data_IF_471011062047
#
_entry.id   IF_471011062047
#
_cell.length_a   1.000
_cell.length_b   1.000
_cell.length_c   1.000
_cell.angle_alpha   90.00
_cell.angle_beta   90.00
_cell.angle_gamma   90.00
#
_symmetry.space_group_name_H-M   'P 1'
#
loop_
_entity.id
_entity.type
_entity.pdbx_description
1 polymer ?
#
# COMPACT_ATOMS: atom_id res chain seq x y z
N UNK A 1 -12.55 -15.62 20.18
CA UNK A 1 -12.62 -16.04 21.86
C UNK A 1 -12.66 -14.20 22.27
N UNK A 2 -13.53 -14.49 23.97
CA UNK A 2 -13.21 -13.54 24.90
C UNK A 2 -12.51 -12.70 24.86
N UNK A 3 -12.12 -11.26 25.13
CA UNK A 3 -10.78 -11.23 25.83
C UNK A 3 -10.15 -11.56 27.40
N UNK A 4 -11.42 -11.76 27.84
CA UNK A 4 -11.10 -12.27 29.13
C UNK A 4 -10.09 -13.78 28.89
N UNK A 5 -10.83 -14.69 28.09
CA UNK A 5 -10.57 -15.80 27.84
C UNK A 5 -8.67 -15.45 27.37
N UNK A 6 -8.78 -15.14 26.33
CA UNK A 6 -7.34 -14.52 25.59
C UNK A 6 -6.35 -14.43 26.65
N UNK A 7 -6.68 -13.24 27.50
CA UNK A 7 -5.72 -12.95 28.83
C UNK A 7 -5.25 -13.96 29.74
N UNK A 8 -6.66 -14.66 29.81
CA UNK A 8 -6.26 -16.02 30.89
C UNK A 8 -5.20 -16.64 30.37
N UNK A 9 -5.51 -17.47 29.20
CA UNK A 9 -4.50 -18.22 28.55
C UNK A 9 -3.26 -17.84 28.28
N UNK A 10 -3.11 -16.42 27.85
CA UNK A 10 -1.75 -15.65 27.91
C UNK A 10 -1.01 -15.81 29.23
N UNK A 11 -1.50 -15.44 30.35
CA UNK A 11 -1.28 -15.77 31.98
C UNK A 11 -0.59 -16.87 31.75
N UNK A 12 -1.50 -18.16 31.65
CA UNK A 12 -1.30 -19.33 31.78
C UNK A 12 -0.15 -19.96 31.23
N UNK A 13 -0.30 -19.36 29.89
CA UNK A 13 1.42 -19.72 29.15
C UNK A 13 2.55 -19.04 29.86
N UNK A 14 2.41 -18.16 29.78
CA UNK A 14 4.05 -17.01 30.48
C UNK A 14 4.18 -17.86 31.66
N UNK A 15 3.15 -18.65 32.76
CA UNK A 15 3.60 -19.03 34.00
C UNK A 15 3.96 -20.46 33.34
N UNK A 16 3.87 -20.52 32.46
CA UNK A 16 4.27 -21.94 31.83
C UNK A 16 3.19 -23.61 32.43
N UNK A 17 2.44 -23.45 32.78
CA UNK A 17 1.25 -24.46 32.99
C UNK A 17 0.22 -24.59 32.20
N UNK A 18 0.79 -24.20 31.01
CA UNK A 18 0.26 -24.62 29.03
C UNK A 18 1.57 -24.98 28.56
N UNK A 19 1.65 -26.28 27.97
CA UNK A 19 2.91 -25.99 27.19
C UNK A 19 3.09 -26.04 25.52
N UNK A 20 1.58 -26.35 25.46
CA UNK A 20 1.73 -26.07 23.98
C UNK A 20 0.26 -24.75 23.56
N UNK A 21 0.42 -23.98 22.71
CA UNK A 21 -0.72 -22.91 22.44
C UNK A 21 -0.94 -23.00 21.05
N UNK A 22 -2.23 -23.18 20.51
CA UNK A 22 -2.92 -23.12 19.29
C UNK A 22 -3.19 -22.07 19.04
N UNK A 23 -2.80 -21.32 17.83
CA UNK A 23 -3.40 -19.93 17.47
C UNK A 23 -3.57 -19.93 15.93
N UNK A 24 -4.73 -19.38 15.42
CA UNK A 24 -4.83 -19.35 14.03
C UNK A 24 -4.11 -18.12 13.60
N UNK A 25 -3.87 -18.03 12.40
CA UNK A 25 -3.05 -17.01 11.27
C UNK A 25 -3.57 -15.53 11.98
N UNK A 26 -4.71 -15.53 11.47
CA UNK A 26 -4.99 -14.19 12.35
C UNK A 26 -4.97 -13.43 14.01
N UNK A 27 -4.72 -14.90 14.55
CA UNK A 27 -4.49 -13.90 15.66
C UNK A 27 -2.71 -14.32 16.07
N UNK A 28 -1.99 -14.66 15.23
CA UNK A 28 -0.52 -14.49 15.92
C UNK A 28 -0.10 -13.30 15.89
N UNK A 29 -0.41 -12.25 16.12
CA UNK A 29 0.48 -11.11 16.17
C UNK A 29 0.07 -10.92 17.92
N UNK A 30 -0.92 -11.51 18.34
CA UNK A 30 -1.14 -11.19 19.57
C UNK A 30 -0.89 -12.23 20.80
N UNK A 31 -0.20 -13.14 20.13
CA UNK A 31 0.61 -13.97 20.68
C UNK A 31 1.45 -14.17 21.43
N UNK A 32 1.90 -14.70 22.92
CA UNK A 32 2.90 -14.68 23.63
C UNK A 32 4.32 -15.35 23.27
N UNK A 33 5.54 -14.45 23.18
CA UNK A 33 6.73 -15.35 22.35
C UNK A 33 6.83 -16.61 22.63
N UNK A 34 7.38 -17.57 22.32
CA UNK A 34 7.63 -19.13 22.43
C UNK A 34 9.24 -19.45 22.71
N UNK A 35 9.59 -20.64 23.01
CA UNK A 35 10.54 -21.24 23.29
C UNK A 35 10.75 -21.45 21.13
N UNK A 36 9.87 -22.76 20.93
CA UNK A 36 9.56 -22.99 19.68
C UNK A 36 8.39 -22.80 18.89
N UNK A 37 8.34 -22.46 17.67
CA UNK A 37 7.34 -22.36 16.75
C UNK A 37 7.22 -23.24 15.70
N UNK A 38 6.15 -23.82 15.96
CA UNK A 38 6.02 -24.34 14.84
C UNK A 38 4.29 -23.78 13.69
N UNK A 39 4.57 -23.75 12.36
CA UNK A 39 3.83 -23.00 11.25
C UNK A 39 3.39 -24.63 10.47
N UNK A 40 2.17 -24.75 10.74
CA UNK A 40 1.93 -26.10 10.71
C UNK A 40 1.23 -25.97 8.58
N UNK A 41 0.72 -25.23 8.10
CA UNK A 41 1.19 -25.13 6.40
C UNK A 41 0.58 -23.32 6.22
N UNK A 42 1.18 -23.31 5.23
CA UNK A 42 1.84 -22.05 4.84
C UNK A 42 0.50 -20.70 3.49
N UNK A 43 -0.54 -22.21 3.72
CA UNK A 43 -1.83 -21.56 2.81
C UNK A 43 -3.04 -21.44 3.45
N UNK A 44 -4.02 -20.27 3.24
CA UNK A 44 -5.33 -20.78 3.66
C UNK A 44 -6.06 -20.35 2.47
N UNK A 45 -7.50 -20.83 2.51
CA UNK A 45 -8.81 -20.66 1.37
C UNK A 45 -8.98 -19.60 2.12
N UNK A 46 -9.36 -18.91 0.43
CA UNK A 46 -10.23 -17.78 0.00
C UNK A 46 -11.46 -17.99 -0.89
N UNK A 47 -12.52 -17.43 -0.27
CA UNK A 47 -13.94 -17.95 -0.30
C UNK A 47 -14.56 -17.28 -1.71
N UNK A 48 -13.47 -15.94 -2.00
CA UNK A 48 -14.20 -15.41 -3.00
C UNK A 48 -13.72 -15.71 -4.51
N UNK A 49 -12.72 -16.64 -4.39
CA UNK A 49 -11.85 -16.73 -6.03
C UNK A 49 -12.04 -18.46 -5.81
N UNK A 50 -12.74 -19.06 -4.62
CA UNK A 50 -12.55 -20.50 -4.45
C UNK A 50 -11.30 -21.25 -4.63
N UNK A 51 -9.91 -20.68 -3.90
CA UNK A 51 -8.88 -21.14 -4.48
C UNK A 51 -7.86 -20.61 -2.82
N UNK A 52 -7.14 -22.14 -2.69
CA UNK A 52 -5.70 -21.61 -1.53
C UNK A 52 -4.72 -20.46 -2.18
N UNK A 53 -4.47 -19.34 -1.13
CA UNK A 53 -3.54 -18.19 -1.35
C UNK A 53 -2.73 -19.08 -0.29
N UNK A 54 -0.85 -18.74 -1.00
CA UNK A 54 -0.29 -18.61 -0.45
C UNK A 54 -0.66 -17.45 0.98
N UNK A 55 0.69 -17.31 2.37
CA UNK A 55 0.98 -16.23 2.94
C UNK A 55 2.10 -15.71 2.48
N UNK A 56 1.84 -14.32 2.92
CA UNK A 56 2.48 -13.33 2.81
C UNK A 56 4.08 -13.61 3.84
N UNK A 57 4.94 -13.18 2.92
CA UNK A 57 6.38 -13.34 3.92
C UNK A 57 6.06 -12.30 5.23
N UNK A 58 5.29 -11.64 5.09
CA UNK A 58 5.14 -10.66 6.74
C UNK A 58 4.36 -11.89 7.68
N UNK A 59 3.55 -12.51 7.23
CA UNK A 59 2.69 -13.04 7.96
C UNK A 59 3.28 -13.71 8.22
N UNK A 60 4.24 -14.68 7.71
CA UNK A 60 5.19 -15.94 8.12
C UNK A 60 6.35 -15.05 9.28
N UNK A 61 6.60 -13.88 8.62
CA UNK A 61 7.61 -13.29 9.52
C UNK A 61 7.46 -12.66 10.93
N UNK A 62 6.29 -12.14 11.33
CA UNK A 62 5.58 -12.04 12.75
C UNK A 62 4.97 -13.56 13.21
N UNK A 63 5.35 -14.99 12.59
CA UNK A 63 5.38 -15.82 13.31
C UNK A 63 6.29 -15.81 13.46
N UNK A 64 7.08 -16.19 12.92
CA UNK A 64 8.57 -16.34 13.17
C UNK A 64 9.39 -15.70 14.19
N UNK A 65 8.96 -13.87 14.59
CA UNK A 65 9.18 -12.97 15.25
C UNK A 65 8.99 -13.50 16.89
N UNK A 66 8.32 -14.26 16.57
CA UNK A 66 7.74 -14.32 18.27
C UNK A 66 8.26 -15.85 18.92
N UNK A 67 9.53 -16.16 17.88
CA UNK A 67 10.36 -17.69 18.64
C UNK A 67 11.30 -16.76 19.06
N UNK A 68 11.24 -17.18 20.75
CA UNK A 68 12.10 -16.11 21.21
C UNK A 68 12.75 -17.49 22.40
N UNK A 69 14.25 -17.10 22.92
CA UNK A 69 14.57 -18.15 24.10
C UNK A 69 15.76 -17.09 24.74
N UNK A 70 15.47 -16.78 26.08
CA UNK A 70 16.70 -16.22 26.32
C UNK A 70 17.97 -17.16 26.70
N UNK A 71 19.23 -16.58 26.25
CA UNK A 71 20.41 -17.02 26.22
C UNK A 71 20.52 -18.75 25.63
N UNK A 72 19.99 -18.51 24.61
CA UNK A 72 20.00 -19.82 23.34
C UNK A 72 19.50 -19.40 22.19
N UNK A 73 19.79 -20.08 20.99
CA UNK A 73 18.75 -20.17 19.83
C UNK A 73 17.54 -20.81 20.30
N UNK A 74 16.37 -19.88 20.00
CA UNK A 74 14.72 -20.38 19.52
C UNK A 74 14.97 -21.19 18.53
N UNK A 75 13.59 -22.06 17.92
CA UNK A 75 13.23 -22.64 16.79
C UNK A 75 12.04 -22.17 16.12
N UNK A 76 12.50 -22.13 14.47
CA UNK A 76 10.96 -22.08 14.41
C UNK A 76 11.20 -23.44 12.74
N UNK A 77 9.80 -23.69 13.02
CA UNK A 77 9.57 -25.22 11.78
C UNK A 77 8.32 -24.51 11.08
N UNK A 78 8.93 -24.68 9.61
CA UNK A 78 7.60 -23.74 8.81
C UNK A 78 7.55 -25.32 7.87
N UNK A 79 6.41 -25.74 8.14
CA UNK A 79 6.06 -26.75 6.92
C UNK A 79 4.92 -26.28 5.70
N UNK A 80 5.48 -26.71 4.76
CA UNK A 80 5.12 -25.92 3.35
C UNK A 80 5.03 -26.86 2.26
N UNK A 81 4.52 -26.79 1.03
CA UNK A 81 4.65 -27.30 -0.01
C UNK A 81 5.83 -27.36 -0.83
N UNK A 82 6.34 -27.97 -1.06
CA UNK A 82 7.85 -28.39 -1.88
C UNK A 82 7.82 -27.18 -3.00
N UNK A 83 7.21 -26.66 -3.58
CA UNK A 83 7.35 -25.62 -4.56
C UNK A 83 7.39 -23.95 -3.54
N UNK A 84 6.92 -23.65 -2.75
CA UNK A 84 7.03 -23.00 -2.20
C UNK A 84 8.35 -22.47 -1.26
N UNK A 85 8.95 -23.66 -1.12
CA UNK A 85 10.15 -23.90 0.21
C UNK A 85 11.10 -22.98 -0.25
N UNK A 86 11.63 -22.99 -1.45
CA UNK A 86 13.01 -21.86 -1.49
C UNK A 86 12.33 -20.65 -1.53
N UNK A 87 11.08 -19.80 -2.30
CA UNK A 87 10.51 -19.03 -2.43
C UNK A 87 10.90 -18.24 -0.23
N UNK A 88 10.37 -18.88 0.75
CA UNK A 88 10.07 -18.73 1.74
C UNK A 88 11.87 -18.56 2.23
N UNK A 89 12.26 -19.66 1.86
CA UNK A 89 14.20 -20.02 2.53
C UNK A 89 14.90 -18.86 2.08
N UNK A 90 14.59 -18.48 0.87
CA UNK A 90 15.06 -17.02 0.26
C UNK A 90 14.86 -16.13 1.15
N UNK A 91 13.39 -15.73 1.22
CA UNK A 91 13.16 -14.52 1.68
C UNK A 91 13.10 -14.21 3.70
N UNK A 92 13.35 -15.52 3.96
CA UNK A 92 13.63 -15.94 5.48
C UNK A 92 14.65 -15.24 5.89
N UNK A 93 16.10 -15.13 4.37
CA UNK A 93 17.48 -15.08 4.71
C UNK A 93 17.66 -13.29 3.88
N UNK A 94 16.90 -13.48 2.89
CA UNK A 94 17.36 -11.95 2.70
C UNK A 94 16.31 -11.23 2.59
N UNK A 95 16.24 -10.26 3.12
CA UNK A 95 14.82 -9.03 2.71
C UNK A 95 14.43 -8.79 1.34
N UNK A 96 12.97 -8.81 2.01
CA UNK A 96 12.62 -8.20 -0.06
C UNK A 96 12.95 -7.03 -0.65
N UNK A 97 13.01 -7.01 -1.57
CA UNK A 97 12.56 -4.91 -2.38
C UNK A 97 11.59 -5.07 -2.38
N UNK A 98 10.62 -3.74 -1.18
CA UNK A 98 10.07 -3.59 -1.07
C UNK A 98 9.51 -2.66 -2.55
N UNK A 99 8.17 -2.91 -2.80
CA UNK A 99 7.95 -1.77 -3.85
C UNK A 99 6.65 -1.04 -3.58
N UNK A 100 6.59 -0.15 -3.93
CA UNK A 100 5.13 0.69 -4.43
C UNK A 100 4.05 0.42 -4.44
N UNK A 101 3.21 0.19 -4.03
CA UNK A 101 1.43 -0.13 -5.13
C UNK A 101 0.71 1.25 -4.94
N UNK A 102 1.25 1.89 -4.58
CA UNK A 102 0.59 3.34 -4.52
C UNK A 102 -0.43 4.12 -5.77
N UNK A 103 0.37 3.57 -7.60
CA UNK A 103 -0.35 3.83 -8.18
C UNK A 103 -1.72 3.25 -8.42
N UNK A 104 -2.00 2.01 -7.65
CA UNK A 104 -3.79 1.91 -7.79
C UNK A 104 -4.34 2.42 -6.85
N UNK A 105 -3.61 3.18 -5.86
CA UNK A 105 -4.86 4.31 -4.72
C UNK A 105 -4.41 5.87 -5.04
N UNK A 106 -3.74 6.07 -6.73
CA UNK A 106 -3.90 7.43 -6.95
C UNK A 106 -4.68 8.21 -7.10
N UNK A 107 -6.40 7.67 -7.53
CA UNK A 107 -7.56 8.50 -7.39
C UNK A 107 -7.77 8.98 -5.84
N UNK A 108 -8.08 8.00 -4.51
CA UNK A 108 -8.00 8.51 -3.25
C UNK A 108 -7.10 9.47 -2.65
N UNK A 109 -6.14 9.54 -3.08
CA UNK A 109 -4.77 10.37 -3.21
C UNK A 109 -4.76 12.07 -3.57
N UNK A 110 -4.82 11.57 -4.58
CA UNK A 110 -5.38 13.30 -5.23
C UNK A 110 -6.67 14.33 -5.02
N UNK A 111 -8.16 13.11 -4.99
CA UNK A 111 -9.41 13.70 -4.37
C UNK A 111 -8.89 14.46 -3.16
N UNK A 112 -8.35 13.50 -2.30
CA UNK A 112 -7.50 14.07 -0.90
C UNK A 112 -7.07 15.44 -0.61
N UNK A 113 -6.54 15.80 -1.92
CA UNK A 113 -5.54 16.51 -1.60
C UNK A 113 -5.84 18.14 -2.38
N UNK A 114 -6.45 17.88 -3.16
CA UNK A 114 -7.15 18.62 -4.05
C UNK A 114 -7.86 19.14 -3.11
N UNK A 115 -8.53 18.49 -2.58
CA UNK A 115 -10.04 19.01 -1.62
C UNK A 115 -9.31 19.67 0.10
N UNK A 116 -7.47 19.20 -0.07
CA UNK A 116 -7.25 20.01 0.92
C UNK A 116 -6.80 21.03 0.77
N UNK A 117 -6.29 21.57 -0.49
CA UNK A 117 -6.25 23.23 -1.05
C UNK A 117 -4.09 22.65 -1.71
N UNK A 118 -4.10 21.61 -1.41
CA UNK A 118 -2.15 21.53 -1.55
C UNK A 118 -2.19 21.12 -3.16
N UNK A 119 -2.87 20.51 -4.12
CA UNK A 119 -2.96 20.45 -5.23
C UNK A 119 -3.84 21.38 -5.82
N UNK A 120 -3.78 22.28 -6.86
CA UNK A 120 -4.66 23.27 -7.50
C UNK A 120 -4.11 23.09 -8.98
N UNK A 121 -2.75 22.99 -9.33
CA UNK A 121 -2.63 22.55 -10.77
C UNK A 121 -2.34 21.06 -10.88
N UNK A 122 -2.34 20.95 -12.52
CA UNK A 122 -1.91 19.83 -12.99
C UNK A 122 -0.69 19.69 -12.50
N UNK A 123 0.64 20.88 -12.31
CA UNK A 123 1.80 20.86 -12.65
C UNK A 123 2.09 20.12 -10.86
N UNK A 124 1.18 20.33 -10.07
CA UNK A 124 1.11 20.61 -8.52
C UNK A 124 0.76 18.85 -8.36
N UNK A 125 0.17 18.34 -8.87
CA UNK A 125 -0.10 17.26 -8.97
C UNK A 125 1.84 15.99 -9.39
N UNK A 126 2.24 16.44 -10.23
CA UNK A 126 3.54 15.91 -10.39
C UNK A 126 4.39 16.08 -9.60
N UNK A 127 4.75 17.28 -9.12
CA UNK A 127 5.28 17.74 -7.99
C UNK A 127 4.85 16.85 -6.31
N UNK A 128 3.80 17.09 -6.38
CA UNK A 128 3.50 16.35 -4.88
C UNK A 128 4.16 14.71 -5.28
N UNK A 129 3.39 13.85 -6.30
CA UNK A 129 3.83 12.70 -6.29
C UNK A 129 5.30 12.14 -6.59
N UNK A 130 6.47 13.49 -6.57
CA UNK A 130 7.59 13.77 -6.51
C UNK A 130 8.03 13.26 -4.65
N UNK A 131 7.44 13.77 -4.20
CA UNK A 131 7.46 13.53 -2.61
C UNK A 131 6.76 12.59 -1.83
N UNK A 132 6.70 11.29 -2.65
CA UNK A 132 6.21 9.86 -2.72
C UNK A 132 7.30 8.61 -2.60
N UNK A 133 7.19 7.78 -1.85
CA UNK A 133 7.82 6.58 -1.98
C UNK A 133 7.93 6.23 -3.46
N UNK A 134 6.39 6.19 -3.93
CA UNK A 134 6.50 5.69 -5.46
C UNK A 134 7.44 6.44 -6.10
N UNK A 135 7.43 7.55 -6.03
CA UNK A 135 8.57 8.40 -7.54
C UNK A 135 10.32 7.89 -7.30
N UNK A 136 10.65 7.72 -5.84
CA UNK A 136 11.42 7.01 -5.74
C UNK A 136 12.11 5.84 -6.32
N UNK A 137 11.10 4.28 -5.63
CA UNK A 137 10.86 3.36 -6.39
C UNK A 137 10.87 3.09 -7.87
N UNK A 138 10.06 4.42 -9.02
CA UNK A 138 9.88 4.08 -10.24
C UNK A 138 11.20 4.51 -10.78
N UNK A 139 11.99 5.47 -9.84
CA UNK A 139 13.08 5.48 -10.77
C UNK A 139 14.43 4.47 -10.74
N UNK A 140 14.25 3.74 -9.53
CA UNK A 140 15.07 2.49 -9.53
C UNK A 140 14.59 1.57 -9.74
N UNK A 141 13.56 1.04 -10.48
CA UNK A 141 12.78 -0.44 -10.51
C UNK A 141 11.76 -0.12 -11.83
N UNK A 142 12.02 1.14 -13.19
CA UNK A 142 10.85 1.50 -13.84
C UNK A 142 10.05 0.12 -14.48
N UNK A 143 10.71 -0.95 -14.82
CA UNK A 143 10.37 -2.14 -15.10
C UNK A 143 9.03 -2.60 -14.33
N UNK A 144 9.19 -2.71 -13.34
CA UNK A 144 8.26 -3.13 -12.21
C UNK A 144 6.78 -2.46 -12.54
N UNK A 145 7.15 -1.13 -12.62
CA UNK A 145 5.61 -0.41 -12.33
C UNK A 145 5.29 -0.53 -14.51
N UNK A 146 5.70 -1.16 -14.99
CA UNK A 146 5.32 -1.42 -16.82
C UNK A 146 5.96 -0.12 -17.39
N UNK A 147 6.83 0.44 -17.32
CA UNK A 147 7.87 1.42 -17.89
C UNK A 147 8.36 0.69 -18.79
N UNK A 148 8.27 1.11 -20.13
CA UNK A 148 8.26 0.48 -21.33
C UNK A 148 10.14 1.13 -21.85
N UNK A 149 10.44 2.52 -21.39
CA UNK A 149 11.55 3.02 -21.59
C UNK A 149 12.05 3.40 -20.42
N UNK A 150 13.05 2.48 -19.75
CA UNK A 150 13.65 2.93 -18.45
C UNK A 150 14.60 4.16 -17.80
N UNK A 151 14.86 5.14 -19.00
CA UNK A 151 15.59 6.05 -19.23
C UNK A 151 14.40 6.95 -18.32
N UNK A 152 15.31 8.11 -17.87
CA UNK A 152 14.62 9.36 -17.04
C UNK A 152 13.48 10.09 -17.74
N UNK A 153 13.69 10.19 -19.01
CA UNK A 153 12.58 10.74 -19.70
C UNK A 153 11.55 10.03 -19.84
N UNK A 154 11.89 8.33 -20.29
CA UNK A 154 10.11 7.59 -20.01
C UNK A 154 9.80 7.64 -18.99
N UNK A 155 10.16 8.02 -17.75
CA UNK A 155 9.94 7.62 -16.24
C UNK A 155 8.88 8.64 -15.84
N UNK A 156 9.42 10.43 -16.77
CA UNK A 156 8.64 11.36 -16.69
C UNK A 156 7.73 11.54 -17.57
N UNK A 157 7.87 11.14 -18.74
CA UNK A 157 6.71 10.59 -19.48
C UNK A 157 5.30 9.65 -19.26
N UNK A 158 6.12 8.48 -18.96
CA UNK A 158 4.70 7.61 -17.82
C UNK A 158 4.42 8.32 -16.40
N UNK A 159 4.69 8.94 -15.64
CA UNK A 159 4.78 10.11 -14.77
C UNK A 159 2.89 11.26 -15.11
N UNK A 160 3.43 11.69 -16.26
CA UNK A 160 2.56 12.65 -16.86
C UNK A 160 1.28 12.02 -17.51
N UNK A 161 1.39 10.88 -18.04
CA UNK A 161 0.69 9.89 -18.68
C UNK A 161 -0.52 9.60 -17.21
N UNK A 162 0.16 8.53 -16.37
CA UNK A 162 -0.66 8.50 -15.05
C UNK A 162 -1.45 9.67 -14.36
N UNK A 163 -0.80 10.97 -14.17
CA UNK A 163 -2.22 11.58 -13.92
C UNK A 163 -2.82 11.92 -15.00
N UNK A 164 -1.98 12.29 -16.20
CA UNK A 164 -3.68 12.52 -17.11
C UNK A 164 -4.55 11.94 -17.04
N UNK A 165 -4.45 10.08 -17.14
CA UNK A 165 -5.21 9.20 -16.46
C UNK A 165 -5.97 9.05 -15.52
N UNK A 166 -5.45 10.00 -14.74
CA UNK A 166 -6.20 9.32 -12.84
C UNK A 166 -6.71 10.64 -12.92
N UNK A 167 -6.72 11.93 -13.21
CA UNK A 167 -7.32 13.61 -13.63
C UNK A 167 -8.57 13.17 -14.41
N UNK A 168 -8.47 12.53 -15.68
CA UNK A 168 -9.52 12.51 -16.60
C UNK A 168 -10.70 11.77 -16.02
N UNK A 169 -10.31 10.32 -15.14
CA UNK A 169 -10.83 9.00 -14.35
C UNK A 169 -11.90 10.05 -13.55
N UNK A 170 -11.19 11.43 -12.82
CA UNK A 170 -11.95 11.81 -11.57
C UNK A 170 -13.02 12.94 -11.92
N UNK A 171 -12.58 13.28 -12.83
CA UNK A 171 -13.27 14.05 -14.07
C UNK A 171 -14.33 13.60 -14.67
N UNK A 172 -14.55 12.74 -15.37
CA UNK A 172 -15.45 11.15 -15.41
C UNK A 172 -16.33 10.84 -14.23
N UNK A 173 -15.88 10.85 -12.99
CA UNK A 173 -16.73 10.41 -12.05
C UNK A 173 -17.17 11.47 -10.94
N UNK A 174 -17.30 12.54 -12.21
CA UNK A 174 -17.88 14.01 -11.39
C UNK A 174 -16.96 14.03 -10.12
N UNK A 175 -16.09 13.95 -9.69
CA UNK A 175 -15.12 13.99 -8.07
C UNK A 175 -14.26 15.55 -8.53
N UNK A 176 -14.16 15.86 -9.48
CA UNK A 176 -13.23 17.33 -9.61
C UNK A 176 -14.22 17.74 -11.02
N UNK A 177 -13.50 19.42 -10.94
CA UNK A 177 -14.33 19.99 -12.04
C UNK A 177 -12.73 20.60 -12.44
N UNK A 178 -11.70 20.81 -13.79
CA UNK A 178 -11.15 21.54 -14.35
C UNK A 178 -11.47 22.67 -14.64
N UNK A 179 -11.60 24.59 -14.37
CA UNK A 179 -11.97 25.19 -15.10
C UNK A 179 -10.74 25.41 -15.92
N UNK A 180 -11.06 25.75 -17.07
CA UNK A 180 -10.22 26.29 -18.30
C UNK A 180 -10.78 27.53 -18.48
N UNK A 181 -10.45 28.25 -18.39
CA UNK A 181 -10.41 29.30 -18.97
C UNK A 181 -10.93 29.73 -20.08
N UNK A 182 -11.99 29.76 -20.72
CA UNK A 182 -12.44 30.05 -21.53
C UNK A 182 -12.47 31.76 -21.85
N UNK A 183 -11.32 32.37 -22.62
CA UNK A 183 -11.35 33.63 -23.70
C UNK A 183 -12.49 33.69 -24.35
N UNK A 184 -13.24 34.05 -23.99
CA UNK A 184 -14.37 34.71 -24.78
C UNK A 184 -14.02 36.47 -25.60
N UNK A 185 -13.68 36.21 -26.66
CA UNK A 185 -13.44 37.72 -27.33
C UNK A 185 -14.17 38.75 -27.06
N UNK A 186 -13.63 39.79 -26.84
CA UNK A 186 -13.49 40.74 -27.71
C UNK A 186 -12.97 41.71 -26.94
N UNK A 187 -11.57 42.57 -27.33
CA UNK A 187 -10.97 43.57 -27.11
C UNK A 187 -10.54 44.39 -26.18
N UNK A 188 -9.34 44.44 -25.99
CA UNK A 188 -8.64 45.82 -25.53
C UNK A 188 -6.75 45.24 -25.19
N UNK A 189 -6.05 45.94 -25.44
CA UNK A 189 -5.09 45.23 -25.31
C UNK A 189 -4.18 45.80 -24.22
N UNK A 190 -3.89 45.14 -22.89
CA UNK A 190 -2.90 45.50 -21.71
C UNK A 190 -1.99 43.93 -21.14
N UNK A 191 -0.45 44.30 -21.90
CA UNK A 191 0.23 43.64 -21.43
C UNK A 191 0.65 43.22 -20.43
N UNK A 192 0.34 41.58 -19.73
CA UNK A 192 0.93 40.20 -19.34
C UNK A 192 -0.46 39.29 -19.01
N UNK A 193 -0.17 38.48 -20.12
CA UNK A 193 -1.13 37.70 -20.10
C UNK A 193 0.20 36.33 -19.48
N UNK A 194 -0.82 36.22 -18.09
CA UNK A 194 -0.04 35.13 -17.25
C UNK A 194 -0.80 33.74 -17.47
N UNK A 195 -0.13 33.49 -18.33
CA UNK A 195 -1.12 31.56 -18.55
C UNK A 195 -1.33 31.09 -17.68
N UNK A 196 -2.75 31.71 -16.98
CA UNK A 196 -3.72 30.55 -16.03
C UNK A 196 -3.94 29.58 -16.65
N UNK A 197 -3.16 28.59 -15.83
CA UNK A 197 -3.22 27.50 -15.96
C UNK A 197 -4.57 26.55 -15.23
N UNK A 198 -5.22 25.54 -15.77
CA UNK A 198 -6.13 25.33 -15.44
C UNK A 198 -6.31 25.33 -13.91
N UNK A 199 -7.11 25.85 -13.38
CA UNK A 199 -6.97 25.61 -11.80
C UNK A 199 -8.32 23.98 -11.48
N UNK A 200 -7.78 23.08 -11.02
CA UNK A 200 -8.12 21.94 -10.27
C UNK A 200 -9.32 22.04 -9.11
N UNK A 201 -10.68 22.20 -9.47
CA UNK A 201 -11.69 22.30 -8.28
C UNK A 201 -12.51 21.21 -7.43
N UNK A 202 -12.48 20.97 -6.70
CA UNK A 202 -13.24 19.58 -5.96
C UNK A 202 -14.53 20.09 -5.97
N UNK A 203 -15.55 19.23 -6.54
CA UNK A 203 -16.62 19.43 -7.13
C UNK A 203 -17.99 18.85 -5.73
N UNK A 204 -17.62 17.63 -4.72
CA UNK A 204 -17.89 17.21 -3.82
C UNK A 204 -17.15 16.07 -3.27
N UNK A 205 -16.02 16.45 -3.46
CA UNK A 205 -15.07 15.63 -2.46
C UNK A 205 -15.36 15.95 -1.03
N UNK A 206 -15.70 16.93 -0.35
CA UNK A 206 -15.66 17.22 0.81
C UNK A 206 -16.24 15.88 1.92
N UNK A 207 -17.01 14.93 0.96
CA UNK A 207 -17.67 13.49 1.51
C UNK A 207 -17.03 12.54 1.73
N UNK A 208 -15.67 12.78 0.58
CA UNK A 208 -14.79 11.04 0.25
C UNK A 208 -13.44 11.54 1.68
N UNK A 209 -13.13 12.43 1.87
CA UNK A 209 -12.44 12.85 2.58
C UNK A 209 -12.39 13.00 4.19
N UNK A 210 -14.03 13.07 4.35
CA UNK A 210 -14.48 12.93 5.53
C UNK A 210 -14.77 11.19 5.99
N UNK A 211 -14.82 10.44 5.40
CA UNK A 211 -15.82 8.78 5.26
C UNK A 211 -14.79 8.22 4.64
N UNK A 212 -13.53 8.47 4.52
CA UNK A 212 -12.64 7.62 3.73
C UNK A 212 -13.28 6.11 3.15
N UNK A 213 -14.18 6.71 2.13
CA UNK A 213 -14.58 5.89 1.20
C UNK A 213 -13.96 6.13 0.04
N UNK A 214 -13.30 4.56 -0.04
CA UNK A 214 -12.13 4.45 -1.35
C UNK A 214 -13.10 4.48 -2.51
N UNK A 215 -12.81 4.63 -3.09
CA UNK A 215 -13.25 5.51 -4.58
C UNK A 215 -12.85 4.37 -5.69
#
# INVERSE_FOLDING_TARGET
MSPSDQRMVEKLFSVGALTCLLATKETCFYCPPANAIIVMSTQGYEGKEHRYIDYSINDLLEMVGLARLPGANAKCVILTHCSQLDYYKKFLRESLPLESHFNYFLHDAFVSEINGGVINSRQDCVEWLTYTYFYQRLQHNPSFYGVKNSSRVGTTEYLSELVESTLDDLVKGKMIEMNISEDEDAGQIDEKTEEDEPEIIALNGKITRNSFISI
#
